data_IF_587854780687
#
_entry.id   IF_587854780687
#
_cell.length_a   1.000
_cell.length_b   1.000
_cell.length_c   1.000
_cell.angle_alpha   90.00
_cell.angle_beta   90.00
_cell.angle_gamma   90.00
#
_symmetry.space_group_name_H-M   'P 1'
#
loop_
_entity.id
_entity.type
_entity.pdbx_description
1 polymer ?
#
# COMPACT_ATOMS: atom_id res chain seq x y z
N UNK A 1 23.78 16.05 18.19
CA UNK A 1 22.55 17.01 18.23
C UNK A 1 22.08 17.39 20.09
N UNK A 2 21.54 17.92 20.41
CA UNK A 2 20.94 18.42 21.77
C UNK A 2 19.66 17.88 21.94
N UNK A 3 19.35 17.07 23.29
CA UNK A 3 17.83 16.71 23.41
C UNK A 3 17.14 18.12 23.29
N UNK A 4 17.22 19.21 23.45
CA UNK A 4 16.35 20.53 22.69
C UNK A 4 16.06 20.86 21.26
N UNK A 5 17.40 20.65 20.84
CA UNK A 5 17.10 20.70 19.24
C UNK A 5 16.44 19.77 18.91
N UNK A 6 16.85 18.31 19.27
CA UNK A 6 16.16 17.18 18.55
C UNK A 6 14.57 17.43 19.17
N UNK A 7 13.94 17.99 20.15
CA UNK A 7 12.65 17.81 20.20
C UNK A 7 12.08 19.11 19.15
N UNK A 8 12.75 20.18 19.19
CA UNK A 8 12.18 20.65 17.98
C UNK A 8 12.16 21.00 16.92
N UNK A 9 13.17 19.85 16.48
CA UNK A 9 13.02 19.10 15.05
C UNK A 9 12.12 18.37 14.92
N UNK A 10 11.48 17.84 16.10
CA UNK A 10 10.45 16.73 15.79
C UNK A 10 9.38 17.48 15.83
N UNK A 11 8.88 18.63 16.50
CA UNK A 11 7.87 19.09 16.22
C UNK A 11 7.51 19.81 15.56
N UNK A 12 8.24 20.82 14.54
CA UNK A 12 8.16 21.58 13.69
C UNK A 12 8.70 21.16 12.16
N UNK A 13 8.75 19.52 12.14
CA UNK A 13 8.72 19.01 10.89
C UNK A 13 7.64 19.21 10.03
N UNK A 14 7.25 19.74 8.66
CA UNK A 14 6.74 19.85 8.02
C UNK A 14 7.16 19.09 6.44
N UNK A 15 6.09 18.50 5.60
CA UNK A 15 6.62 18.23 4.32
C UNK A 15 5.93 19.14 3.43
N UNK A 16 4.80 20.21 3.49
CA UNK A 16 4.25 20.94 2.15
C UNK A 16 3.58 22.31 3.32
N UNK A 17 3.78 23.41 2.45
CA UNK A 17 3.32 24.35 2.94
C UNK A 17 1.69 24.31 3.06
N UNK A 18 1.56 24.50 4.37
CA UNK A 18 -0.23 24.55 4.98
C UNK A 18 -0.99 25.62 4.69
N UNK A 19 -0.41 27.11 4.34
CA UNK A 19 -0.85 28.06 3.93
C UNK A 19 -1.40 27.63 2.47
N UNK A 20 -0.71 26.95 1.68
CA UNK A 20 -0.70 26.88 0.19
C UNK A 20 -1.31 25.62 -0.23
N UNK A 21 -2.64 25.15 0.02
CA UNK A 21 -3.15 23.78 0.18
C UNK A 21 -3.81 23.47 -1.25
N UNK A 22 -3.07 22.78 -2.21
CA UNK A 22 -4.09 23.04 -3.81
C UNK A 22 -5.57 22.45 -3.21
N UNK A 23 -6.56 23.09 -3.94
CA UNK A 23 -7.99 22.73 -3.69
C UNK A 23 -8.73 21.32 -4.34
N UNK A 24 -7.97 20.69 -5.11
CA UNK A 24 -8.31 19.36 -5.45
C UNK A 24 -7.40 18.04 -5.05
N UNK A 25 -6.58 18.64 -3.97
CA UNK A 25 -5.62 17.53 -3.51
C UNK A 25 -7.05 16.65 -2.87
N UNK A 26 -7.37 15.55 -2.93
CA UNK A 26 -8.19 14.29 -2.42
C UNK A 26 -7.78 13.77 -1.46
N UNK A 27 -6.13 13.60 -1.46
CA UNK A 27 -5.11 12.53 -0.70
C UNK A 27 -5.73 13.19 0.77
N UNK A 28 -6.14 12.28 1.86
CA UNK A 28 -6.18 11.92 3.26
C UNK A 28 -4.75 12.35 3.88
N UNK A 29 -3.96 11.91 3.19
CA UNK A 29 -2.37 11.96 3.39
C UNK A 29 -1.56 13.31 2.76
N UNK A 30 -2.65 14.30 2.47
CA UNK A 30 -2.07 15.26 1.87
C UNK A 30 -0.65 16.12 2.70
N UNK A 31 -0.66 16.20 3.76
CA UNK A 31 0.41 16.32 4.91
C UNK A 31 1.59 16.31 4.10
N UNK A 32 1.91 14.69 4.46
CA UNK A 32 2.55 13.89 4.27
C UNK A 32 3.21 13.50 2.12
N UNK A 33 2.34 13.90 2.09
CA UNK A 33 2.14 12.90 0.26
C UNK A 33 3.94 13.40 -0.61
N UNK A 34 4.45 14.22 -0.34
CA UNK A 34 5.60 14.33 -1.05
C UNK A 34 6.61 13.81 -0.35
N UNK A 35 6.29 13.27 0.90
CA UNK A 35 7.09 11.74 2.07
C UNK A 35 6.73 10.55 1.24
N UNK A 36 5.82 10.27 1.26
CA UNK A 36 5.02 9.09 0.68
C UNK A 36 5.48 8.81 -0.68
N UNK A 37 5.57 9.52 -1.48
CA UNK A 37 5.95 9.66 -3.23
C UNK A 37 7.40 9.67 -3.24
N UNK A 38 7.97 10.44 -1.98
CA UNK A 38 9.36 10.13 -2.13
C UNK A 38 9.71 8.81 -2.24
N UNK A 39 9.61 8.03 -1.07
CA UNK A 39 9.79 6.63 -0.35
C UNK A 39 9.16 5.68 -1.24
N UNK A 40 7.88 5.78 -2.02
CA UNK A 40 7.32 5.45 -3.25
C UNK A 40 7.97 5.11 -4.53
N UNK A 41 8.60 6.37 -4.88
CA UNK A 41 9.56 6.87 -5.87
C UNK A 41 10.66 5.79 -5.73
N UNK A 42 11.28 5.80 -4.46
CA UNK A 42 12.88 5.57 -4.51
C UNK A 42 12.25 3.73 -4.50
N UNK A 43 11.37 3.03 -3.96
CA UNK A 43 10.88 1.83 -4.18
C UNK A 43 10.56 1.26 -5.96
N UNK A 44 9.39 2.11 -6.32
CA UNK A 44 9.35 2.06 -7.73
C UNK A 44 10.70 1.84 -8.35
N UNK A 45 11.65 2.85 -8.07
CA UNK A 45 12.97 2.31 -9.11
C UNK A 45 14.29 1.17 -8.86
N UNK A 46 13.69 0.84 -8.06
CA UNK A 46 14.03 -0.66 -7.61
C UNK A 46 13.97 -1.63 -8.46
N UNK A 47 15.22 -2.36 -9.55
CA UNK A 47 14.96 -2.51 -11.05
C UNK A 47 14.01 -4.16 -10.49
N UNK A 48 13.46 -4.75 -11.55
CA UNK A 48 12.37 -5.87 -11.62
C UNK A 48 12.26 -6.53 -12.72
N UNK A 49 12.49 -8.18 -12.38
CA UNK A 49 12.48 -9.20 -13.56
C UNK A 49 11.58 -10.31 -13.58
N UNK A 50 10.90 -10.67 -14.30
CA UNK A 50 10.50 -11.37 -14.15
C UNK A 50 10.54 -12.52 -13.18
N UNK A 51 9.51 -12.67 -12.54
CA UNK A 51 10.05 -13.71 -10.74
C UNK A 51 8.90 -14.07 -10.33
N UNK A 52 8.89 -13.94 -9.06
CA UNK A 52 8.15 -14.49 -7.96
C UNK A 52 7.73 -13.13 -6.95
N UNK A 53 6.68 -12.69 -6.44
CA UNK A 53 6.21 -11.28 -6.25
C UNK A 53 4.94 -11.91 -4.78
N UNK A 54 5.18 -11.05 -4.05
CA UNK A 54 3.42 -11.01 -2.90
C UNK A 54 3.28 -10.29 -2.08
N UNK A 55 1.76 -9.96 -2.62
CA UNK A 55 1.01 -8.78 -1.71
C UNK A 55 0.65 -9.09 -0.86
N UNK A 56 0.47 -8.13 0.27
CA UNK A 56 -0.17 -8.09 1.47
C UNK A 56 -0.15 -7.16 2.48
N UNK A 57 -0.93 -7.37 3.87
CA UNK A 57 -1.30 -5.88 4.26
C UNK A 57 0.04 -5.35 5.45
N UNK A 58 0.60 -4.54 5.51
CA UNK A 58 1.39 -3.90 7.01
C UNK A 58 0.85 -3.20 7.29
N UNK A 59 1.20 -3.41 8.77
CA UNK A 59 0.69 -2.01 9.47
C UNK A 59 1.59 -1.49 10.56
N UNK A 60 1.35 0.02 9.82
CA UNK A 60 2.48 1.29 10.96
C UNK A 60 1.75 1.64 11.89
N UNK A 61 2.51 0.91 13.02
CA UNK A 61 1.89 1.53 14.25
C UNK A 61 1.56 2.79 14.88
N UNK A 62 0.38 3.08 15.19
CA UNK A 62 0.09 4.60 15.20
C UNK A 62 -1.18 5.16 16.09
N UNK A 63 -1.05 5.09 17.38
CA UNK A 63 -2.28 5.68 18.53
C UNK A 63 -2.58 6.77 18.15
N UNK A 64 -1.55 7.88 17.78
CA UNK A 64 -2.68 9.33 17.83
C UNK A 64 -3.65 9.63 17.33
N UNK A 65 -3.96 10.70 17.05
CA UNK A 65 -5.18 11.21 16.54
C UNK A 65 -4.98 11.23 14.67
N UNK A 66 -5.53 10.48 14.36
CA UNK A 66 -5.62 10.75 12.37
C UNK A 66 -6.85 9.28 12.40
N UNK A 67 -7.92 10.27 11.41
CA UNK A 67 -8.94 9.49 11.23
C UNK A 67 -9.12 8.49 10.20
N UNK A 68 -7.87 8.39 9.37
CA UNK A 68 -7.49 6.99 8.76
C UNK A 68 -7.10 5.71 9.75
N UNK A 69 -6.86 5.75 10.86
CA UNK A 69 -6.42 4.68 11.47
C UNK A 69 -7.44 3.59 11.34
N UNK A 70 -6.61 2.32 11.05
CA UNK A 70 -7.70 0.72 10.92
C UNK A 70 -7.10 0.28 12.21
N UNK A 71 -8.09 -0.67 12.65
CA UNK A 71 -7.79 -1.54 13.40
C UNK A 71 -8.01 -2.88 12.74
N UNK A 72 -7.07 -3.56 12.72
CA UNK A 72 -6.82 -5.10 11.76
C UNK A 72 -7.12 -6.21 13.30
N UNK A 73 -7.86 -6.72 13.46
CA UNK A 73 -7.89 -7.94 14.19
C UNK A 73 -7.11 -8.97 14.20
N UNK A 74 -6.36 -9.34 15.62
CA UNK A 74 -5.30 -10.14 15.46
C UNK A 74 -4.01 -9.86 14.36
N UNK A 75 -3.65 -8.91 14.38
CA UNK A 75 -2.36 -8.60 14.14
C UNK A 75 -1.39 -7.92 15.95
N UNK A 76 -0.35 -8.58 15.63
CA UNK A 76 0.06 -8.47 17.05
C UNK A 76 0.43 -6.54 17.49
N UNK A 77 -0.22 -5.42 16.69
CA UNK A 77 -0.15 -4.33 16.94
C UNK A 77 -1.27 -4.04 16.26
N UNK A 78 -2.90 -4.37 16.39
CA UNK A 78 -3.91 -4.42 15.54
C UNK A 78 -4.19 -2.60 15.40
N UNK A 79 -3.48 -1.77 15.87
CA UNK A 79 -4.14 -0.16 16.07
C UNK A 79 -2.88 0.38 14.98
N UNK A 80 -3.11 1.02 13.64
CA UNK A 80 -2.07 2.17 13.05
C UNK A 80 -2.93 2.39 11.38
N UNK A 81 -1.77 2.62 10.90
CA UNK A 81 -1.88 2.95 9.11
C UNK A 81 -2.44 1.76 8.69
N UNK A 82 -2.99 1.37 7.59
CA UNK A 82 -2.71 0.16 7.10
C UNK A 82 -2.04 0.56 6.02
N UNK A 83 -1.56 -0.20 5.38
CA UNK A 83 -0.51 -0.16 4.30
C UNK A 83 -0.82 -1.29 3.13
N UNK A 84 -1.18 -1.22 1.95
CA UNK A 84 -1.32 -2.56 0.82
C UNK A 84 0.94 -2.37 0.62
N UNK A 85 1.46 -3.65 0.69
CA UNK A 85 2.80 -3.51 0.11
C UNK A 85 2.85 -4.32 -1.07
N UNK A 86 3.71 -4.72 -2.01
CA UNK A 86 4.14 -5.53 -3.28
C UNK A 86 5.62 -5.62 -2.79
N UNK A 87 6.14 -6.88 -2.71
CA UNK A 87 7.47 -7.85 -2.49
C UNK A 87 8.29 -8.66 -3.21
N UNK A 88 9.54 -8.47 -3.33
CA UNK A 88 9.99 -9.87 -3.46
C UNK A 88 10.05 -10.54 -2.43
N UNK A 89 10.87 -11.97 -2.96
CA UNK A 89 10.88 -12.95 -2.39
C UNK A 89 11.89 -12.84 -1.04
N UNK A 90 12.71 -12.08 -0.98
CA UNK A 90 13.72 -11.79 0.70
C UNK A 90 12.86 -10.40 1.38
N UNK A 91 11.24 -10.20 1.05
CA UNK A 91 10.86 -9.19 1.95
C UNK A 91 11.13 -7.53 1.15
N UNK A 92 11.62 -7.70 -0.05
CA UNK A 92 12.02 -6.13 -0.20
C UNK A 92 10.43 -5.70 -0.42
N UNK A 93 10.45 -3.98 0.05
CA UNK A 93 9.06 -3.77 -0.87
C UNK A 93 9.39 -2.91 -2.22
N UNK A 94 8.59 -2.71 -3.07
CA UNK A 94 8.87 -2.91 -4.26
C UNK A 94 7.86 -1.85 -4.63
N UNK A 95 6.39 -1.54 -3.77
CA UNK A 95 5.81 -0.73 -4.38
C UNK A 95 4.88 -0.89 -3.01
N UNK A 96 3.66 0.30 -2.70
CA UNK A 96 2.98 0.09 -1.93
C UNK A 96 1.93 1.32 -2.00
N UNK A 97 0.58 1.32 -1.31
CA UNK A 97 -0.69 1.80 -1.14
C UNK A 97 -1.37 2.36 0.09
N UNK A 98 -0.59 3.44 0.67
CA UNK A 98 -1.34 3.52 2.45
C UNK A 98 -3.07 3.79 2.22
N UNK A 99 -4.08 2.54 3.10
CA UNK A 99 -5.27 2.95 2.99
C UNK A 99 -6.20 3.89 3.48
N UNK A 100 -6.91 4.18 2.61
CA UNK A 100 -7.64 6.24 2.86
C UNK A 100 -9.18 6.11 2.84
N UNK A 101 -9.29 4.52 2.64
CA UNK A 101 -10.94 4.10 2.61
C UNK A 101 -11.42 4.40 1.02
N UNK A 102 -12.49 5.12 1.02
CA UNK A 102 -13.45 5.19 -0.35
C UNK A 102 -12.39 5.81 -1.21
N UNK A 103 -11.57 6.76 -0.98
CA UNK A 103 -10.35 7.74 -1.70
C UNK A 103 -9.20 7.18 -1.77
N UNK A 104 -9.20 5.82 -1.37
CA UNK A 104 -7.69 5.12 -1.49
C UNK A 104 -7.42 5.41 -3.51
N UNK A 105 -5.83 5.64 -4.55
CA UNK A 105 -6.27 5.87 -5.27
C UNK A 105 -6.33 4.72 -6.51
N UNK A 106 -7.10 4.08 -6.34
CA UNK A 106 -7.46 2.33 -6.92
C UNK A 106 -8.37 2.81 -8.13
N UNK A 107 -7.55 2.38 -9.49
CA UNK A 107 -8.24 3.19 -10.65
C UNK A 107 -9.44 1.98 -11.15
N UNK A 108 -9.29 0.71 -11.01
CA UNK A 108 -10.33 -0.44 -10.65
C UNK A 108 -11.02 -1.22 -9.56
N UNK A 109 -12.33 -0.86 -9.15
CA UNK A 109 -12.32 -1.57 -8.09
C UNK A 109 -13.83 -2.20 -8.50
N UNK A 110 -14.33 -2.35 -9.71
CA UNK A 110 -14.99 -3.19 -9.70
C UNK A 110 -15.23 -4.77 -9.05
N UNK A 111 -14.21 -5.13 -9.08
CA UNK A 111 -14.10 -6.89 -8.42
C UNK A 111 -13.63 -6.42 -6.96
N UNK A 112 -14.58 -5.34 -6.15
CA UNK A 112 -14.18 -4.91 -4.71
C UNK A 112 -12.81 -4.63 -4.10
N UNK A 113 -12.66 -4.21 -3.23
CA UNK A 113 -11.24 -3.54 -2.29
C UNK A 113 -10.13 -4.86 -2.71
N UNK A 114 -10.08 -5.90 -2.14
CA UNK A 114 -9.26 -6.64 -2.22
C UNK A 114 -8.45 -7.23 -3.56
N UNK A 115 -9.22 -7.43 -4.94
CA UNK A 115 -9.03 -7.11 -6.36
C UNK A 115 -8.22 -6.19 -6.22
N UNK A 116 -8.91 -4.95 -6.20
CA UNK A 116 -8.25 -3.45 -6.96
C UNK A 116 -6.67 -3.39 -6.08
N UNK A 117 -6.90 -3.48 -4.85
CA UNK A 117 -5.31 -3.59 -4.30
C UNK A 117 -4.55 -4.58 -5.15
N UNK A 118 -4.52 -5.74 -5.88
CA UNK A 118 -3.67 -6.33 -6.73
C UNK A 118 -3.88 -5.79 -7.78
N UNK A 119 -4.29 -5.36 -8.17
CA UNK A 119 -4.74 -4.97 -9.83
C UNK A 119 -3.55 -3.84 -10.07
N UNK A 120 -4.00 -2.54 -8.60
CA UNK A 120 -3.30 -1.57 -8.35
C UNK A 120 -1.80 -1.83 -8.47
N UNK A 121 -0.91 -2.99 -7.59
CA UNK A 121 0.29 -2.85 -7.13
C UNK A 121 0.74 -3.88 -8.61
N UNK A 122 0.40 -4.50 -9.03
CA UNK A 122 0.69 -5.59 -9.91
C UNK A 122 1.14 -5.06 -11.38
N UNK A 123 0.78 -3.56 -11.45
CA UNK A 123 1.13 -3.15 -12.49
C UNK A 123 2.60 -2.68 -12.44
N UNK A 124 3.26 -2.36 -11.38
CA UNK A 124 4.50 -2.35 -11.36
C UNK A 124 5.70 -3.20 -11.73
N UNK A 125 5.05 -4.76 -11.07
CA UNK A 125 5.87 -5.85 -11.98
C UNK A 125 5.80 -6.21 -13.22
N UNK A 126 6.76 -6.92 -14.05
CA UNK A 126 6.57 -7.71 -15.41
C UNK A 126 5.71 -8.35 -15.83
N UNK A 127 5.37 -8.89 -16.37
CA UNK A 127 4.11 -9.84 -17.28
C UNK A 127 5.32 -10.91 -16.94
N UNK A 128 4.64 -12.10 -17.20
CA UNK A 128 5.11 -13.36 -16.99
C UNK A 128 5.72 -13.89 -15.60
N UNK A 129 4.81 -12.57 -14.81
CA UNK A 129 5.24 -12.83 -12.97
C UNK A 129 4.21 -13.74 -12.44
N UNK A 130 4.81 -14.27 -11.50
CA UNK A 130 3.76 -14.94 -10.35
C UNK A 130 3.71 -14.53 -8.82
N UNK A 131 2.41 -14.07 -8.57
CA UNK A 131 1.88 -13.37 -7.66
C UNK A 131 1.34 -14.23 -6.68
N UNK A 132 1.54 -13.81 -5.09
CA UNK A 132 1.18 -14.59 -4.38
C UNK A 132 0.36 -13.88 -3.49
N UNK A 133 -1.18 -14.02 -2.67
CA UNK A 133 -1.74 -13.18 -1.54
C UNK A 133 -2.47 -14.07 -1.10
N UNK A 134 -2.85 -13.02 0.31
CA UNK A 134 -3.63 -14.30 0.91
C UNK A 134 -4.94 -14.08 0.65
N UNK A 135 -5.84 -15.51 0.92
CA UNK A 135 -7.54 -15.18 1.23
C UNK A 135 -8.22 -13.96 1.05
N UNK A 136 -7.47 -13.08 1.70
CA UNK A 136 -8.17 -11.75 1.62
C UNK A 136 -8.37 -11.23 0.40
N UNK A 137 -7.62 -11.31 -0.71
CA UNK A 137 -7.38 -11.17 -1.68
C UNK A 137 -8.28 -12.08 -2.63
N UNK A 138 -8.01 -13.25 -2.77
CA UNK A 138 -7.88 -14.26 -3.30
C UNK A 138 -9.66 -14.45 -3.89
N UNK A 139 -9.98 -14.29 -5.14
CA UNK A 139 -11.29 -14.36 -6.10
C UNK A 139 -10.72 -14.85 -7.02
N UNK A 140 -12.40 -15.68 -7.87
CA UNK A 140 -12.19 -16.62 -9.03
C UNK A 140 -11.83 -15.25 -10.48
N UNK A 141 -12.78 -13.85 -10.52
CA UNK A 141 -12.34 -13.24 -11.13
C UNK A 141 -11.41 -12.28 -11.25
N UNK A 142 -10.46 -12.13 -9.81
CA UNK A 142 -9.20 -11.65 -9.80
C UNK A 142 -7.96 -12.76 -10.53
N UNK A 143 -8.52 -14.02 -10.43
CA UNK A 143 -7.23 -14.80 -11.18
C UNK A 143 -7.22 -14.64 -12.92
N UNK A 144 -8.84 -14.61 -13.21
CA UNK A 144 -8.64 -14.54 -14.44
C UNK A 144 -8.38 -13.14 -14.87
N UNK A 145 -8.91 -12.39 -14.32
CA UNK A 145 -8.19 -11.01 -14.75
C UNK A 145 -6.63 -10.63 -14.72
N UNK A 146 -6.26 -11.45 -13.96
CA UNK A 146 -4.42 -11.17 -14.11
C UNK A 146 -3.97 -12.44 -15.18
N UNK A 147 -4.50 -13.35 -15.40
CA UNK A 147 -4.22 -13.92 -16.57
C UNK A 147 -4.63 -12.96 -17.95
N UNK A 148 -5.62 -12.43 -17.75
CA UNK A 148 -6.12 -11.58 -19.05
C UNK A 148 -4.45 -10.81 -19.06
N UNK A 149 -4.16 -9.86 -18.11
CA UNK A 149 -2.99 -9.13 -18.16
C UNK A 149 -1.49 -9.76 -18.28
N UNK A 150 -1.77 -10.65 -18.53
CA UNK A 150 -0.20 -11.86 -18.70
C UNK A 150 0.59 -12.08 -16.92
N UNK A 151 -0.48 -11.88 -15.88
CA UNK A 151 0.19 -12.07 -14.51
C UNK A 151 -0.14 -13.74 -13.74
N UNK A 152 0.63 -14.43 -13.61
CA UNK A 152 -0.17 -15.61 -12.77
C UNK A 152 0.01 -15.12 -11.58
N UNK A 153 -0.70 -16.03 -11.05
CA UNK A 153 -0.93 -15.73 -9.83
C UNK A 153 -1.45 -16.92 -8.69
N UNK A 154 -1.65 -17.31 -7.71
CA UNK A 154 -1.92 -18.29 -6.89
C UNK A 154 -1.79 -17.43 -5.14
N UNK A 155 -2.97 -18.12 -4.85
CA UNK A 155 -3.64 -17.55 -3.47
C UNK A 155 -4.39 -18.73 -3.01
N UNK A 156 -4.64 -19.02 -1.07
CA UNK A 156 -5.67 -19.73 -0.56
C UNK A 156 -7.34 -18.55 -0.96
N UNK A 157 -7.98 -19.86 -0.98
CA UNK A 157 -9.39 -18.98 -1.60
C UNK A 157 -10.37 -19.32 -0.06
N UNK A 158 -11.42 -18.94 0.61
CA UNK A 158 -12.27 -18.90 1.60
C UNK A 158 -12.88 -19.56 1.57
N UNK A 159 -13.71 -20.99 1.82
CA UNK A 159 -14.46 -21.62 1.48
C UNK A 159 -15.72 -21.16 1.26
N UNK A 160 -15.98 -20.24 2.04
CA UNK A 160 -17.77 -19.95 1.54
C UNK A 160 -17.49 -18.88 0.62
N UNK A 161 -16.43 -18.35 -0.36
CA UNK A 161 -16.64 -17.51 -0.85
C UNK A 161 -17.06 -17.25 -2.68
#
# INVERSE_FOLDING_TARGET
>A
ITRYRFLAIRTHLHFVDVNNRLPNNKSKFWKIQPLIEFVRNACRNIPRSIGLYSIDEQMVPFTGRCPYRQFVKNKPRPVGLKNFVITTTTGMVLDFELYQGAETPFEDRSLGLGPAVVLHLSKTIPKESVLFFDRYFTTVPLMNRLNEIGIHATGTIMQNR
#
